data_IF_870456247728
#
_entry.id   IF_870456247728
#
_cell.length_a   1.000
_cell.length_b   1.000
_cell.length_c   1.000
_cell.angle_alpha   90.00
_cell.angle_beta   90.00
_cell.angle_gamma   90.00
#
_symmetry.space_group_name_H-M   'P 1'
#
loop_
_entity.id
_entity.type
_entity.pdbx_description
1 polymer ?
#
# COMPACT_ATOMS: atom_id res chain seq x y z
N UNK A 1 -11.65 -55.75 3.30
CA UNK A 1 -13.19 -54.95 3.35
C UNK A 1 -12.81 -53.91 3.82
N UNK A 2 -12.86 -52.73 3.11
CA UNK A 2 -14.03 -51.66 2.26
C UNK A 2 -13.48 -50.21 3.04
N UNK A 3 -14.17 -49.32 3.34
CA UNK A 3 -13.90 -48.56 1.74
C UNK A 3 -13.69 -47.07 1.83
N UNK A 4 -13.56 -46.49 0.66
CA UNK A 4 -13.29 -44.88 0.45
C UNK A 4 -14.85 -44.31 0.74
N UNK A 5 -14.53 -42.97 0.49
CA UNK A 5 -15.15 -42.27 0.11
C UNK A 5 -14.99 -40.41 0.45
N UNK A 6 -14.30 -39.42 -0.45
CA UNK A 6 -14.65 -39.26 -1.89
C UNK A 6 -15.85 -38.55 -2.33
N UNK A 7 -16.56 -37.44 -1.47
CA UNK A 7 -17.64 -37.02 -2.42
C UNK A 7 -17.87 -36.35 -3.27
N UNK A 8 -17.43 -37.23 -4.38
CA UNK A 8 -17.89 -36.14 -5.56
C UNK A 8 -19.05 -35.64 -5.76
N UNK A 9 -19.07 -34.16 -6.06
CA UNK A 9 -20.25 -33.41 -6.30
C UNK A 9 -20.81 -33.66 -7.68
N UNK A 10 -21.24 -34.87 -8.52
CA UNK A 10 -21.48 -34.86 -10.11
C UNK A 10 -23.02 -33.76 -10.25
N UNK A 11 -23.36 -33.94 -11.55
CA UNK A 11 -24.53 -33.31 -12.10
C UNK A 11 -24.91 -32.19 -12.44
N UNK A 12 -25.18 -31.49 -13.92
CA UNK A 12 -25.55 -31.98 -14.52
C UNK A 12 -24.94 -31.61 -15.97
N UNK A 13 -24.87 -32.89 -17.24
CA UNK A 13 -24.05 -32.28 -18.90
C UNK A 13 -25.58 -31.81 -18.99
N UNK A 14 -25.87 -30.97 -19.98
CA UNK A 14 -26.73 -30.52 -20.81
C UNK A 14 -26.36 -30.62 -22.39
N UNK A 15 -26.35 -31.61 -23.04
CA UNK A 15 -25.99 -31.90 -24.14
C UNK A 15 -27.49 -30.67 -25.58
N UNK A 16 -26.76 -29.68 -26.03
CA UNK A 16 -27.42 -29.52 -26.74
C UNK A 16 -26.69 -29.67 -28.77
N UNK A 17 -27.12 -30.02 -29.17
CA UNK A 17 -26.43 -29.63 -30.61
C UNK A 17 -26.88 -29.16 -31.88
N UNK A 18 -26.30 -28.61 -32.42
CA UNK A 18 -26.39 -27.35 -33.58
C UNK A 18 -26.08 -26.32 -33.88
N UNK A 19 -25.32 -25.43 -34.25
CA UNK A 19 -25.02 -25.71 -36.11
C UNK A 19 -23.11 -25.28 -35.75
N UNK A 20 -22.44 -26.45 -35.93
CA UNK A 20 -21.55 -25.94 -36.89
C UNK A 20 -20.61 -24.49 -37.91
N UNK A 21 -21.02 -23.39 -37.71
CA UNK A 21 -20.40 -22.87 -38.77
C UNK A 21 -19.14 -23.01 -39.61
N UNK A 22 -18.77 -22.60 -40.68
CA UNK A 22 -17.05 -23.03 -41.03
C UNK A 22 -16.20 -22.88 -40.19
N UNK A 23 -15.36 -23.38 -40.03
CA UNK A 23 -14.16 -23.56 -39.46
C UNK A 23 -13.41 -22.45 -39.68
N UNK A 24 -13.47 -20.98 -38.77
CA UNK A 24 -12.64 -20.06 -39.08
C UNK A 24 -10.90 -20.27 -39.03
N UNK A 25 -10.73 -19.60 -40.41
CA UNK A 25 -9.14 -19.85 -40.39
C UNK A 25 -8.17 -20.10 -39.10
N UNK A 26 -6.85 -20.23 -38.82
CA UNK A 26 -6.34 -19.51 -38.05
C UNK A 26 -6.20 -18.13 -38.10
N UNK A 27 -6.77 -17.55 -37.02
CA UNK A 27 -6.73 -16.01 -37.04
C UNK A 27 -5.91 -15.55 -36.95
N UNK A 28 -6.06 -13.85 -38.12
CA UNK A 28 -4.50 -13.04 -38.31
C UNK A 28 -4.71 -12.78 -36.87
N UNK A 29 -3.42 -12.21 -35.83
CA UNK A 29 -3.52 -11.26 -35.13
C UNK A 29 -3.94 -10.42 -34.77
N UNK A 30 -4.73 -10.15 -34.28
CA UNK A 30 -5.42 -8.87 -33.62
C UNK A 30 -4.92 -7.55 -33.69
N UNK A 31 -4.00 -6.80 -34.02
CA UNK A 31 -3.50 -5.81 -32.99
C UNK A 31 -3.97 -5.27 -31.80
N UNK A 32 -3.17 -5.34 -31.13
CA UNK A 32 -2.77 -4.94 -29.64
C UNK A 32 -2.43 -3.35 -29.73
N UNK A 33 -3.51 -2.74 -29.36
CA UNK A 33 -3.34 -1.07 -29.35
C UNK A 33 -2.03 -0.92 -28.47
N UNK A 34 -1.34 -0.39 -28.62
CA UNK A 34 -0.09 0.12 -28.10
C UNK A 34 -0.54 0.85 -26.22
N UNK A 35 0.13 0.98 -25.68
CA UNK A 35 -0.69 1.77 -24.54
C UNK A 35 0.03 2.61 -24.76
N UNK A 36 -1.62 3.71 -24.34
CA UNK A 36 -1.37 5.28 -24.41
C UNK A 36 -0.28 6.04 -23.82
N UNK A 37 0.23 6.85 -23.97
CA UNK A 37 0.73 7.65 -22.94
C UNK A 37 0.40 8.54 -22.17
N UNK A 38 0.78 9.04 -20.97
CA UNK A 38 -0.42 9.74 -19.43
C UNK A 38 -0.40 10.85 -20.61
N UNK A 39 0.30 11.84 -21.46
CA UNK A 39 -0.50 12.81 -21.87
C UNK A 39 -1.67 12.36 -22.97
N UNK A 40 -1.73 11.82 -23.67
CA UNK A 40 -3.14 11.07 -23.97
C UNK A 40 -4.64 10.31 -23.29
N UNK A 41 -4.20 10.30 -22.08
CA UNK A 41 -5.59 10.14 -21.63
C UNK A 41 -6.31 11.04 -21.26
N UNK A 42 -7.47 10.86 -20.66
CA UNK A 42 -8.25 12.09 -20.39
C UNK A 42 -8.24 12.39 -18.93
N UNK A 43 -8.60 13.92 -18.89
CA UNK A 43 -7.67 14.78 -17.30
C UNK A 43 -7.88 14.08 -16.18
N UNK A 44 -9.22 13.36 -16.12
CA UNK A 44 -9.12 12.06 -14.54
C UNK A 44 -8.50 11.56 -14.57
N UNK A 45 -8.12 10.25 -16.01
CA UNK A 45 -7.25 9.48 -15.69
C UNK A 45 -5.37 9.82 -15.81
N UNK A 46 -5.13 10.93 -16.46
CA UNK A 46 -3.94 11.45 -16.02
C UNK A 46 -3.23 11.91 -14.94
N UNK A 47 -4.17 12.49 -14.10
CA UNK A 47 -4.38 12.98 -12.83
C UNK A 47 -3.89 11.74 -11.68
N UNK A 48 -4.75 10.75 -11.98
CA UNK A 48 -4.55 9.66 -11.73
C UNK A 48 -3.02 9.04 -11.95
N UNK A 49 -2.95 9.25 -13.07
CA UNK A 49 -1.38 8.31 -13.81
C UNK A 49 -0.75 9.14 -13.03
N UNK A 50 -0.63 10.34 -13.11
CA UNK A 50 0.68 11.46 -12.76
C UNK A 50 0.61 10.98 -11.23
N UNK A 51 -0.47 10.87 -10.51
CA UNK A 51 -0.15 10.92 -8.69
C UNK A 51 0.17 8.96 -8.39
N UNK A 52 -0.03 7.98 -9.46
CA UNK A 52 0.59 7.00 -9.10
C UNK A 52 2.25 7.01 -9.80
N UNK A 53 2.50 7.84 -10.31
CA UNK A 53 3.97 8.08 -10.99
C UNK A 53 4.81 9.13 -9.98
N UNK A 54 4.54 9.79 -9.14
CA UNK A 54 4.64 10.28 -8.47
C UNK A 54 4.94 9.54 -7.26
N UNK A 55 3.93 8.60 -6.72
CA UNK A 55 4.60 7.26 -5.25
C UNK A 55 5.55 6.69 -5.85
N UNK A 56 5.61 6.16 -7.45
CA UNK A 56 6.55 5.45 -7.84
C UNK A 56 7.73 5.97 -7.49
N UNK A 57 7.89 7.08 -7.76
CA UNK A 57 9.44 7.42 -7.80
C UNK A 57 9.76 7.86 -6.31
N UNK A 58 9.34 7.68 -5.52
CA UNK A 58 9.44 7.76 -4.42
C UNK A 58 10.76 6.87 -3.55
N UNK A 59 11.67 7.46 -3.31
CA UNK A 59 12.89 7.05 -2.55
C UNK A 59 12.52 6.92 -1.14
N UNK A 60 12.58 5.76 -0.86
CA UNK A 60 12.83 5.42 1.54
C UNK A 60 13.97 5.61 1.51
N UNK A 61 14.10 6.61 2.58
CA UNK A 61 15.37 6.92 3.47
C UNK A 61 15.14 6.08 4.32
N UNK A 62 16.32 4.95 4.22
CA UNK A 62 16.73 3.70 4.59
C UNK A 62 17.05 4.18 6.35
N UNK A 63 16.77 5.44 6.81
CA UNK A 63 16.79 5.21 7.93
C UNK A 63 15.56 5.17 9.54
N UNK A 64 14.99 4.74 9.83
CA UNK A 64 14.17 4.32 11.04
C UNK A 64 14.28 5.26 12.16
N UNK A 65 13.20 6.39 12.66
CA UNK A 65 12.39 7.02 13.28
C UNK A 65 11.86 6.03 14.30
N UNK A 66 12.37 6.08 15.17
CA UNK A 66 11.53 5.39 16.91
C UNK A 66 11.06 6.22 17.94
N UNK A 67 9.50 6.53 18.12
CA UNK A 67 8.92 7.50 18.68
C UNK A 67 8.10 6.99 19.79
N UNK A 68 8.61 7.95 20.81
CA UNK A 68 7.54 7.29 22.23
C UNK A 68 5.96 6.95 22.12
N UNK A 69 5.21 7.99 21.25
CA UNK A 69 4.11 8.19 21.54
C UNK A 69 3.55 8.33 20.03
N UNK A 70 1.76 8.80 20.46
CA UNK A 70 1.19 9.45 18.64
C UNK A 70 1.43 10.91 18.55
N UNK A 71 1.60 11.53 19.61
CA UNK A 71 1.87 12.94 19.02
C UNK A 71 3.39 13.76 18.83
N UNK A 72 4.45 12.07 19.28
CA UNK A 72 5.61 12.12 18.48
C UNK A 72 5.20 11.47 16.99
N UNK A 73 4.58 10.79 16.84
CA UNK A 73 4.59 10.15 15.41
C UNK A 73 4.02 11.14 14.55
N UNK A 74 2.95 11.98 15.10
CA UNK A 74 2.64 13.00 13.88
C UNK A 74 3.78 14.16 13.95
N UNK A 75 4.31 14.79 14.94
CA UNK A 75 5.79 15.68 14.81
C UNK A 75 7.07 14.74 13.59
N UNK A 76 7.03 13.35 13.70
CA UNK A 76 8.20 12.75 12.66
C UNK A 76 7.27 13.04 11.33
N UNK A 77 6.05 12.58 10.98
CA UNK A 77 5.35 12.52 9.93
C UNK A 77 5.18 14.19 9.34
N UNK A 78 5.29 15.06 9.70
CA UNK A 78 5.71 16.72 9.31
C UNK A 78 6.48 16.91 9.18
N UNK A 79 7.83 16.33 9.29
CA UNK A 79 9.29 16.31 8.01
C UNK A 79 9.09 15.33 7.33
N UNK A 80 8.55 15.30 6.64
CA UNK A 80 7.78 14.05 5.41
C UNK A 80 7.97 15.48 4.22
N UNK A 81 8.68 15.05 3.11
CA UNK A 81 8.92 16.22 2.14
C UNK A 81 8.37 15.06 0.83
N UNK A 82 7.91 15.55 -0.61
CA UNK A 82 8.02 14.41 -1.55
C UNK A 82 8.94 13.91 -2.14
N UNK A 83 10.30 14.42 -1.48
CA UNK A 83 11.25 13.64 -2.12
C UNK A 83 12.23 13.24 -0.70
N UNK A 84 11.41 13.00 0.65
CA UNK A 84 12.35 13.07 1.45
C UNK A 84 11.38 11.70 2.65
N UNK A 85 11.16 10.52 2.56
CA UNK A 85 10.55 9.92 3.36
C UNK A 85 11.25 8.91 4.25
N UNK A 86 10.92 8.67 5.22
CA UNK A 86 11.52 7.61 6.23
C UNK A 86 10.41 6.88 7.04
N UNK A 87 10.77 5.47 7.55
CA UNK A 87 9.62 4.95 8.55
C UNK A 87 9.72 5.33 9.61
N UNK A 88 8.48 5.31 9.87
CA UNK A 88 8.60 6.21 11.83
C UNK A 88 8.03 4.69 12.06
N UNK A 89 8.71 4.67 13.50
CA UNK A 89 7.99 3.61 14.60
C UNK A 89 7.32 4.16 15.56
N UNK A 90 6.23 3.42 16.42
CA UNK A 90 6.12 3.83 17.72
C UNK A 90 6.35 2.95 18.92
N UNK A 91 7.09 3.33 19.57
CA UNK A 91 7.55 2.64 21.18
C UNK A 91 7.07 3.27 22.10
N UNK A 92 5.71 2.62 22.63
CA UNK A 92 5.20 2.60 23.62
C UNK A 92 5.70 1.76 25.31
N UNK A 93 6.69 1.43 24.85
CA UNK A 93 7.56 0.67 26.10
C UNK A 93 6.90 -0.72 26.28
N UNK A 94 5.47 -1.29 25.53
CA UNK A 94 5.44 -2.42 25.72
C UNK A 94 6.83 -3.94 24.88
N UNK A 95 6.30 -4.75 25.48
CA UNK A 95 7.29 -5.95 24.82
C UNK A 95 6.90 -6.39 23.45
N UNK A 96 5.75 -6.32 23.38
CA UNK A 96 4.96 -6.48 22.03
C UNK A 96 5.81 -5.30 20.97
N UNK A 97 5.54 -3.79 21.53
CA UNK A 97 6.21 -2.97 20.25
C UNK A 97 7.83 -3.23 20.02
N UNK A 98 8.44 -3.37 20.65
CA UNK A 98 9.94 -4.06 20.71
C UNK A 98 10.16 -5.19 20.07
N UNK A 99 9.43 -5.90 20.23
CA UNK A 99 9.39 -7.14 19.37
C UNK A 99 8.85 -7.05 18.31
N UNK A 100 8.38 -6.37 17.42
CA UNK A 100 7.52 -5.95 16.30
C UNK A 100 8.58 -4.98 15.43
N UNK A 101 9.28 -3.92 16.55
CA UNK A 101 10.38 -3.03 16.28
C UNK A 101 11.69 -3.82 15.43
N UNK A 102 11.88 -5.03 16.48
CA UNK A 102 13.21 -6.22 15.96
C UNK A 102 12.79 -6.52 14.64
N UNK A 103 11.80 -6.98 14.67
CA UNK A 103 11.36 -8.00 13.59
C UNK A 103 11.51 -7.27 12.58
N UNK A 104 10.96 -5.51 12.26
CA UNK A 104 10.76 -4.44 11.41
C UNK A 104 12.66 -4.30 11.34
N UNK A 105 12.93 -3.91 11.81
CA UNK A 105 14.71 -3.73 11.74
C UNK A 105 15.30 -4.98 10.89
N UNK A 106 14.82 -5.70 11.40
CA UNK A 106 15.99 -6.79 11.05
C UNK A 106 15.24 -6.79 9.46
N UNK A 107 14.09 -7.09 9.56
CA UNK A 107 13.65 -7.61 7.52
C UNK A 107 14.11 -6.45 6.87
N UNK A 108 14.09 -4.75 7.36
CA UNK A 108 14.24 -3.61 6.60
C UNK A 108 15.77 -3.77 6.60
N UNK A 109 16.32 -4.07 7.49
CA UNK A 109 17.99 -3.69 7.37
C UNK A 109 18.34 -2.01 7.35
N UNK A 110 18.06 -0.80 8.18
CA UNK A 110 18.20 0.09 7.78
C UNK A 110 19.38 0.72 7.97
N UNK A 111 19.77 1.36 7.34
CA UNK A 111 21.14 2.11 7.50
C UNK A 111 21.64 2.69 9.14
N UNK A 112 20.34 3.35 9.70
CA UNK A 112 20.69 3.53 10.97
C UNK A 112 19.33 3.63 11.82
N UNK A 113 19.37 3.71 12.74
CA UNK A 113 17.98 3.85 13.76
C UNK A 113 17.88 5.05 14.72
N UNK A 114 16.94 6.05 14.21
CA UNK A 114 17.41 7.23 15.80
C UNK A 114 15.72 7.47 16.49
N UNK A 115 16.14 7.25 17.88
CA UNK A 115 15.10 8.10 18.59
C UNK A 115 14.69 9.31 19.06
N UNK A 116 13.57 9.75 19.02
CA UNK A 116 13.01 10.98 18.32
C UNK A 116 11.56 11.14 19.73
N UNK A 117 11.73 12.18 20.02
CA UNK A 117 10.45 12.61 20.62
C UNK A 117 10.06 14.15 20.15
N UNK A 118 8.61 14.68 20.11
CA UNK A 118 8.89 15.67 19.73
C UNK A 118 8.23 16.46 21.66
N UNK A 119 8.60 17.51 22.00
CA UNK A 119 9.08 17.72 23.07
C UNK A 119 7.48 18.46 23.19
N UNK A 120 6.94 19.34 22.51
CA UNK A 120 5.92 20.33 22.69
C UNK A 120 4.55 19.90 22.05
N UNK A 121 4.29 18.98 21.66
CA UNK A 121 2.80 18.21 21.06
C UNK A 121 1.75 18.01 21.94
N UNK A 122 0.64 18.56 21.76
CA UNK A 122 -0.38 17.66 22.92
C UNK A 122 -1.28 17.24 21.76
N UNK A 123 -1.78 15.29 22.65
CA UNK A 123 -2.33 15.08 22.04
C UNK A 123 -3.75 14.95 22.14
N UNK A 124 -4.47 15.24 21.04
CA UNK A 124 -5.77 15.95 21.26
C UNK A 124 -6.83 14.83 22.33
N UNK A 125 -7.35 15.45 23.11
CA UNK A 125 -8.21 14.19 23.78
C UNK A 125 -9.51 13.70 22.82
N UNK A 126 -9.89 14.25 22.62
CA UNK A 126 -11.43 14.32 21.47
C UNK A 126 -10.87 13.34 20.18
N UNK A 127 -12.04 12.26 19.68
CA UNK A 127 -11.55 11.96 18.46
C UNK A 127 -11.79 12.49 17.82
N UNK A 128 -12.26 13.58 17.22
CA UNK A 128 -12.50 14.47 15.92
C UNK A 128 -11.32 15.40 16.23
N UNK A 129 -10.70 16.02 17.21
CA UNK A 129 -9.82 16.70 17.11
C UNK A 129 -8.39 15.90 17.15
N UNK A 130 -8.05 14.15 17.23
CA UNK A 130 -7.32 13.60 16.31
C UNK A 130 -6.91 13.95 14.94
N UNK A 131 -8.48 13.79 14.32
CA UNK A 131 -8.61 13.50 12.97
C UNK A 131 -8.04 14.89 11.81
N UNK A 132 -8.52 15.96 12.61
CA UNK A 132 -8.01 17.70 12.27
C UNK A 132 -6.21 17.06 12.97
N UNK A 133 -6.09 16.72 13.86
CA UNK A 133 -4.33 16.79 14.23
C UNK A 133 -3.74 16.12 12.70
N UNK A 134 -4.22 14.70 12.66
CA UNK A 134 -3.66 13.94 11.84
C UNK A 134 -3.75 14.49 10.07
N UNK A 135 -4.39 15.18 9.93
CA UNK A 135 -5.14 15.67 8.64
C UNK A 135 -4.39 16.85 8.30
N UNK A 136 -3.87 17.65 9.40
CA UNK A 136 -2.79 19.15 9.30
C UNK A 136 -1.48 18.26 9.15
N UNK A 137 -0.82 17.83 9.87
CA UNK A 137 0.26 17.10 9.45
C UNK A 137 0.58 16.03 7.96
N UNK A 138 -0.83 15.63 7.68
CA UNK A 138 -0.67 15.02 6.45
C UNK A 138 -0.29 16.19 5.18
N UNK A 139 -1.30 17.09 5.49
CA UNK A 139 -1.17 18.59 4.94
C UNK A 139 -0.08 19.09 4.55
N UNK A 140 1.10 18.92 5.55
CA UNK A 140 2.13 19.58 5.92
C UNK A 140 3.09 18.50 5.11
N UNK A 141 3.34 17.44 5.17
CA UNK A 141 4.32 16.43 4.61
C UNK A 141 4.41 16.78 2.85
N UNK A 142 3.08 17.40 2.32
CA UNK A 142 3.02 17.67 0.64
C UNK A 142 2.56 19.23 0.55
#
# INVERSE_FOLDING_TARGET
>A
MTGLSSISCVIVVAMTMAAAGPPAGPGAPVPVPAPATIDQLDPPRRLGARSVAALHTREIIPDVVIVPDAASYLGAIEAWTSDRFWPVLIDDGSLEARDDIARFVRGFAPRRVVRWSGRDRVWPETPAGRVVAVERALARAW
#
